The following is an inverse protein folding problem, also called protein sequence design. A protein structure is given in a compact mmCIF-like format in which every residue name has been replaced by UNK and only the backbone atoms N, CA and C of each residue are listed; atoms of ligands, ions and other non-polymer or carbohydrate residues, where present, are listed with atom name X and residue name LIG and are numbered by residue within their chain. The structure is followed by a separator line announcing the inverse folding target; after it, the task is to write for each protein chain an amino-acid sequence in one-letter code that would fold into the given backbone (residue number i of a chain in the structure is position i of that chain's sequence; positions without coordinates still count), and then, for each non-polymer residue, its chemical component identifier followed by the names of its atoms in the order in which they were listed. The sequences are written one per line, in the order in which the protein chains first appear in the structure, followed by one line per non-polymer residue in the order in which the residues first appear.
data_IF_409678019830
#
_entry.id   IF_409678019830
#
_cell.length_a   1.000
_cell.length_b   1.000
_cell.length_c   1.000
_cell.angle_alpha   90.00
_cell.angle_beta   90.00
_cell.angle_gamma   90.00
#
_symmetry.space_group_name_H-M   'P 1'
#
loop_
_entity.id
_entity.type
_entity.pdbx_description
1 polymer ?
#
# COMPACT_ATOMS: atom_id res chain seq x y z
N UNK A 1 -24.13 22.13 -4.05
CA UNK A 1 -23.92 23.49 -3.99
C UNK A 1 -22.68 24.14 -4.09
N UNK A 2 -23.12 25.38 -4.30
CA UNK A 2 -21.65 26.11 -4.55
C UNK A 2 -20.70 25.58 -3.54
N UNK A 3 -21.08 25.60 -1.70
CA UNK A 3 -20.12 25.39 -0.89
C UNK A 3 -19.28 24.20 -1.32
N UNK A 4 -20.02 23.02 -1.63
CA UNK A 4 -19.33 21.93 -2.16
C UNK A 4 -18.16 21.94 -2.73
N UNK A 5 -17.86 23.08 -4.02
CA UNK A 5 -16.59 22.97 -4.98
C UNK A 5 -15.53 23.56 -4.09
N UNK A 6 -14.42 23.46 -4.60
CA UNK A 6 -12.93 23.94 -4.15
C UNK A 6 -13.05 25.22 -4.93
N UNK A 7 -12.41 26.22 -4.44
CA UNK A 7 -12.34 27.53 -5.07
C UNK A 7 -13.34 28.75 -5.12
N UNK A 8 -14.32 28.27 -4.58
CA UNK A 8 -15.31 29.24 -4.03
C UNK A 8 -14.60 30.15 -3.08
N UNK A 9 -15.25 31.36 -3.47
CA UNK A 9 -14.45 33.15 -3.38
C UNK A 9 -15.03 33.02 -2.13
N UNK A 10 -14.46 33.01 -0.68
CA UNK A 10 -14.92 33.78 0.89
C UNK A 10 -16.28 34.29 1.07
N UNK A 11 -16.02 35.24 -0.09
CA UNK A 11 -17.13 36.49 0.04
C UNK A 11 -18.65 36.03 -0.46
N UNK A 12 -18.62 34.91 -1.88
CA UNK A 12 -19.45 33.75 -2.14
C UNK A 12 -19.94 33.01 -0.56
N UNK A 13 -19.32 32.46 0.10
CA UNK A 13 -19.40 31.91 0.87
C UNK A 13 -20.25 32.29 2.26
N UNK A 14 -20.17 33.62 2.80
CA UNK A 14 -20.67 34.02 3.26
C UNK A 14 -22.46 34.62 2.59
N UNK A 15 -21.95 35.24 1.58
CA UNK A 15 -22.94 35.63 1.18
C UNK A 15 -24.17 34.53 0.80
N UNK A 16 -23.63 33.38 0.19
CA UNK A 16 -24.67 31.89 0.19
C UNK A 16 -25.07 32.00 1.66
N UNK A 17 -24.60 31.75 2.90
CA UNK A 17 -24.98 31.64 3.71
C UNK A 17 -25.71 32.56 4.70
N UNK A 18 -25.94 34.16 4.50
CA UNK A 18 -26.24 35.17 4.63
C UNK A 18 -28.24 35.06 3.56
N UNK A 19 -27.86 34.43 2.71
CA UNK A 19 -29.06 34.42 1.73
C UNK A 19 -30.03 33.35 2.54
N UNK A 20 -29.65 33.13 3.51
CA UNK A 20 -29.95 31.51 4.34
C UNK A 20 -29.77 30.02 3.30
N UNK A 21 -28.92 30.14 2.50
CA UNK A 21 -28.46 28.26 2.12
C UNK A 21 -27.96 27.48 3.74
N UNK A 22 -28.26 26.63 4.14
CA UNK A 22 -27.94 25.72 4.98
C UNK A 22 -26.39 24.95 4.86
N UNK A 23 -25.31 25.95 6.10
CA UNK A 23 -24.35 25.66 5.64
C UNK A 23 -23.88 24.13 5.92
N UNK A 24 -24.93 23.29 6.22
CA UNK A 24 -24.70 21.96 6.70
C UNK A 24 -25.09 20.96 5.57
N UNK A 25 -25.48 21.44 4.30
CA UNK A 25 -26.35 20.93 3.48
C UNK A 25 -25.55 19.72 2.88
N UNK A 26 -26.48 18.35 2.82
CA UNK A 26 -25.52 17.09 2.09
C UNK A 26 -25.60 16.99 0.54
N UNK A 27 -24.40 16.54 -0.12
CA UNK A 27 -24.78 16.22 -1.22
C UNK A 27 -24.98 15.09 -1.23
N UNK A 28 -24.74 14.38 -2.88
CA UNK A 28 -25.84 13.15 -2.82
C UNK A 28 -25.06 11.61 -2.30
N UNK A 29 -23.69 11.94 -1.39
CA UNK A 29 -23.17 10.83 -0.63
C UNK A 29 -23.20 11.19 1.03
N UNK A 30 -24.18 12.07 0.97
CA UNK A 30 -23.89 12.73 2.77
C UNK A 30 -22.86 13.59 3.18
N UNK A 31 -21.92 14.10 2.17
CA UNK A 31 -21.28 14.96 2.37
C UNK A 31 -21.59 16.23 2.60
N UNK A 32 -20.94 17.10 3.86
CA UNK A 32 -21.22 18.53 4.08
C UNK A 32 -20.14 19.58 3.43
N UNK A 33 -20.72 20.92 3.11
CA UNK A 33 -19.12 21.66 2.78
C UNK A 33 -18.16 21.59 3.13
N UNK A 34 -18.46 21.84 4.68
CA UNK A 34 -17.26 21.92 5.43
C UNK A 34 -16.32 19.86 5.19
N UNK A 35 -17.01 18.90 4.90
CA UNK A 35 -16.30 17.56 4.73
C UNK A 35 -16.01 17.79 3.42
N UNK A 36 -16.19 18.41 2.51
CA UNK A 36 -15.53 18.42 0.72
C UNK A 36 -14.42 19.75 1.23
N UNK A 37 -14.19 20.60 1.83
CA UNK A 37 -13.01 21.46 1.85
C UNK A 37 -12.60 20.75 2.53
N UNK A 38 -12.39 19.67 3.71
CA UNK A 38 -11.46 19.14 4.38
C UNK A 38 -10.60 18.04 3.77
N UNK A 39 -11.58 17.70 2.60
CA UNK A 39 -10.45 16.21 1.65
C UNK A 39 -9.58 17.36 0.54
N UNK A 40 -10.02 18.61 0.45
CA UNK A 40 -9.53 19.62 -0.61
C UNK A 40 -8.00 20.56 0.20
N UNK A 41 -8.48 20.27 1.88
CA UNK A 41 -7.10 20.79 2.16
C UNK A 41 -7.09 22.47 2.50
N UNK A 42 -7.96 22.95 1.83
CA UNK A 42 -8.67 24.17 2.08
C UNK A 42 -8.81 25.36 3.38
N UNK A 43 -8.45 26.23 2.93
CA UNK A 43 -8.69 27.66 4.24
C UNK A 43 -9.58 27.73 4.37
N UNK A 44 -10.58 27.24 3.41
CA UNK A 44 -12.33 27.61 3.67
C UNK A 44 -13.11 27.14 4.53
N UNK A 45 -12.15 25.65 5.17
CA UNK A 45 -12.05 24.72 6.22
C UNK A 45 -12.81 25.89 7.60
N UNK A 46 -11.65 26.90 7.53
CA UNK A 46 -11.99 28.03 8.87
C UNK A 46 -13.10 28.22 8.85
N UNK A 47 -13.22 29.13 7.51
CA UNK A 47 -14.30 30.55 7.32
C UNK A 47 -15.68 29.44 8.09
N UNK A 48 -15.98 27.92 7.25
CA UNK A 48 -16.64 27.14 7.00
C UNK A 48 -17.32 27.24 8.61
N UNK A 49 -16.35 26.58 9.56
CA UNK A 49 -16.27 26.23 10.87
C UNK A 49 -16.95 27.85 11.85
N UNK A 50 -16.17 29.03 11.19
CA UNK A 50 -16.56 30.06 11.65
C UNK A 50 -18.18 30.52 11.58
N UNK A 51 -18.45 30.44 10.64
CA UNK A 51 -20.05 30.24 10.13
C UNK A 51 -21.29 29.07 10.69
N UNK A 52 -20.31 28.43 11.92
CA UNK A 52 -20.90 27.71 12.19
C UNK A 52 -21.35 25.77 11.27
N UNK A 53 -20.92 25.70 10.43
CA UNK A 53 -20.66 24.50 9.88
C UNK A 53 -20.39 23.69 11.45
N UNK A 54 -21.36 22.33 11.41
CA UNK A 54 -21.03 21.21 11.91
C UNK A 54 -19.94 20.33 12.00
N UNK A 55 -18.67 20.35 12.72
CA UNK A 55 -17.68 19.98 12.80
C UNK A 55 -17.24 18.00 12.56
N UNK A 56 -18.63 17.85 13.41
CA UNK A 56 -18.90 16.32 13.79
C UNK A 56 -19.84 15.44 12.53
N UNK A 57 -20.62 16.39 11.69
CA UNK A 57 -21.37 15.75 10.65
C UNK A 57 -20.76 14.89 9.58
N UNK A 58 -20.91 13.83 9.95
CA UNK A 58 -20.25 12.28 8.55
C UNK A 58 -21.28 12.21 7.66
N UNK A 59 -20.62 11.83 6.71
CA UNK A 59 -21.41 11.44 5.34
C UNK A 59 -21.89 10.13 5.58
N UNK A 60 -22.39 9.07 4.23
CA UNK A 60 -23.24 8.18 4.27
C UNK A 60 -22.58 7.06 4.70
N UNK A 61 -21.15 7.36 4.93
CA UNK A 61 -20.12 5.85 5.74
C UNK A 61 -19.86 6.18 6.78
N UNK A 62 -20.05 6.97 7.63
CA UNK A 62 -19.96 7.57 8.29
C UNK A 62 -18.36 8.32 9.14
N UNK A 63 -18.08 8.74 8.08
CA UNK A 63 -16.63 9.28 8.07
C UNK A 63 -17.00 11.26 7.97
N UNK A 64 -16.16 11.77 8.99
CA UNK A 64 -16.34 13.13 9.86
C UNK A 64 -15.17 13.46 8.72
N UNK A 65 -15.46 15.14 8.64
CA UNK A 65 -14.40 16.05 8.24
C UNK A 65 -12.92 15.94 8.59
N UNK A 66 -13.01 15.32 10.15
CA UNK A 66 -11.54 15.00 10.79
C UNK A 66 -10.67 13.62 10.03
N UNK A 67 -11.65 12.31 9.73
CA UNK A 67 -11.26 11.52 8.91
C UNK A 67 -11.07 11.35 7.75
N UNK A 68 -11.67 12.46 6.98
CA UNK A 68 -10.36 12.68 5.17
C UNK A 68 -10.05 13.92 5.72
N UNK A 69 -9.76 14.95 6.29
CA UNK A 69 -8.27 15.32 6.02
C UNK A 69 -7.86 14.76 6.71
N UNK A 70 -6.99 13.72 7.91
CA UNK A 70 -6.40 12.54 8.11
C UNK A 70 -5.87 11.82 6.95
N UNK A 71 -7.02 11.29 6.14
CA UNK A 71 -6.81 10.34 4.86
C UNK A 71 -6.29 10.98 3.63
N UNK A 72 -6.31 12.36 3.44
CA UNK A 72 -5.79 13.10 2.20
C UNK A 72 -4.79 13.74 2.57
N UNK A 73 -4.08 13.91 3.95
CA UNK A 73 -2.71 13.99 4.58
C UNK A 73 -2.90 15.49 4.27
N UNK A 74 -3.82 15.95 5.09
CA UNK A 74 -3.71 17.51 5.35
C UNK A 74 -3.50 17.92 6.92
N UNK A 75 -2.05 18.03 7.19
CA UNK A 75 -1.98 18.06 8.62
C UNK A 75 -2.55 19.46 8.94
N UNK A 76 -2.73 20.52 8.32
CA UNK A 76 -2.80 21.83 8.83
C UNK A 76 -4.45 22.14 9.20
N UNK A 77 -5.49 21.42 8.36
CA UNK A 77 -6.78 20.90 8.39
C UNK A 77 -6.97 20.26 9.81
N UNK A 78 -6.45 19.38 9.76
CA UNK A 78 -6.29 18.03 10.47
C UNK A 78 -6.07 18.69 12.26
N UNK A 79 -5.18 19.75 12.21
CA UNK A 79 -4.85 20.81 13.58
C UNK A 79 -6.11 21.79 13.84
N UNK A 80 -6.38 22.36 12.85
CA UNK A 80 -7.60 23.20 12.71
C UNK A 80 -8.76 22.52 12.98
N UNK A 81 -8.92 21.16 12.74
CA UNK A 81 -10.35 20.40 13.22
C UNK A 81 -10.13 19.73 14.72
N UNK A 82 -8.96 19.43 15.23
CA UNK A 82 -8.97 19.40 16.80
C UNK A 82 -8.77 20.20 17.16
N UNK A 83 -8.48 21.34 17.55
CA UNK A 83 -8.13 22.76 17.82
C UNK A 83 -9.73 23.73 17.92
N UNK A 84 -10.74 23.14 17.31
CA UNK A 84 -12.52 23.26 17.44
C UNK A 84 -13.18 22.30 17.45
N UNK A 85 -12.36 21.08 18.55
CA UNK A 85 -12.97 20.27 19.17
C UNK A 85 -13.60 19.01 18.48
N UNK A 86 -12.98 18.82 17.36
CA UNK A 86 -13.61 17.71 16.16
C UNK A 86 -12.98 16.37 17.64
N UNK A 87 -14.07 15.08 17.50
CA UNK A 87 -14.26 13.92 17.99
C UNK A 87 -12.70 13.53 17.46
N UNK A 88 -11.98 13.07 17.82
CA UNK A 88 -10.57 12.40 17.40
C UNK A 88 -10.66 10.78 17.38
N UNK A 89 -11.81 10.49 18.22
CA UNK A 89 -11.86 8.72 18.42
C UNK A 89 -13.21 8.65 17.75
N UNK A 90 -14.05 9.20 16.79
CA UNK A 90 -15.36 9.36 16.08
C UNK A 90 -15.14 7.68 15.04
N UNK A 91 -16.21 7.19 14.99
CA UNK A 91 -15.71 5.70 14.44
C UNK A 91 -17.08 6.08 12.93
N UNK A 92 -16.38 5.55 11.81
CA UNK A 92 -17.03 5.63 10.35
C UNK A 92 -17.58 4.17 11.01
N UNK A 93 -18.81 4.02 9.58
CA UNK A 93 -19.36 2.79 9.80
C UNK A 93 -18.19 1.24 9.54
N UNK A 94 -16.99 1.30 8.93
CA UNK A 94 -16.31 0.11 9.35
C UNK A 94 -15.36 0.08 10.85
N UNK A 95 -16.01 0.88 11.50
CA UNK A 95 -15.55 1.17 13.06
C UNK A 95 -13.98 1.84 13.01
N UNK A 96 -13.19 2.54 12.56
CA UNK A 96 -12.62 3.24 11.92
C UNK A 96 -12.15 4.27 12.63
N UNK A 97 -11.14 4.82 13.01
CA UNK A 97 -11.24 5.91 13.82
C UNK A 97 -9.99 7.43 12.82
N UNK A 98 -10.50 8.44 12.96
CA UNK A 98 -9.11 8.81 11.89
C UNK A 98 -7.55 8.33 12.24
N UNK A 99 -7.42 8.54 13.00
CA UNK A 99 -5.77 7.72 13.21
C UNK A 99 -5.65 6.20 12.62
N UNK A 100 -6.80 5.35 12.59
CA UNK A 100 -7.06 3.86 12.10
C UNK A 100 -6.74 4.80 10.31
N UNK A 101 -7.56 5.35 9.88
CA UNK A 101 -7.68 5.91 8.44
C UNK A 101 -6.56 6.38 7.95
N UNK A 102 -6.00 7.22 8.39
CA UNK A 102 -4.72 7.88 7.78
C UNK A 102 -3.66 6.81 7.73
N UNK A 103 -3.41 5.58 8.93
CA UNK A 103 -2.17 4.56 8.60
C UNK A 103 -2.77 3.75 7.92
N UNK A 104 -4.12 3.20 7.79
CA UNK A 104 -4.48 2.65 6.65
C UNK A 104 -4.39 3.00 5.07
N UNK A 105 -4.56 4.26 4.74
CA UNK A 105 -4.29 4.80 3.32
C UNK A 105 -2.70 5.03 3.03
N UNK A 106 -1.58 5.33 4.20
CA UNK A 106 -0.25 5.79 4.24
C UNK A 106 0.61 5.05 2.90
N UNK A 107 0.99 5.48 2.24
CA UNK A 107 1.93 4.86 1.15
C UNK A 107 3.63 5.54 1.57
N UNK A 108 4.40 5.54 0.38
CA UNK A 108 5.76 5.98 0.89
C UNK A 108 6.54 7.33 0.92
N UNK A 109 5.82 8.23 0.02
CA UNK A 109 5.95 9.29 -0.13
C UNK A 109 5.05 10.26 0.80
N UNK A 110 3.77 9.97 1.79
CA UNK A 110 3.36 10.76 2.30
C UNK A 110 2.89 9.66 3.88
N UNK A 111 4.44 9.53 4.19
CA UNK A 111 5.01 8.91 5.97
C UNK A 111 4.93 10.15 6.89
N UNK A 112 5.58 11.02 6.27
CA UNK A 112 6.27 12.53 7.00
C UNK A 112 4.90 12.73 7.42
N UNK A 113 3.80 13.07 6.58
CA UNK A 113 2.57 13.61 6.84
C UNK A 113 1.55 12.56 7.66
N UNK A 114 1.97 11.65 7.74
CA UNK A 114 1.43 10.42 8.47
C UNK A 114 1.26 10.15 9.99
N UNK A 115 3.20 10.97 10.27
CA UNK A 115 3.53 10.71 11.12
C UNK A 115 3.35 11.99 12.40
N UNK A 116 3.38 13.11 11.14
CA UNK A 116 2.76 14.42 11.83
C UNK A 116 1.16 14.40 12.15
N UNK A 117 0.34 13.57 11.44
CA UNK A 117 -1.16 13.74 11.40
C UNK A 117 -1.15 12.98 12.96
N UNK A 118 -0.90 11.52 12.81
CA UNK A 118 -0.56 10.78 13.90
C UNK A 118 -0.58 11.08 15.27
N UNK A 119 0.43 11.90 15.22
CA UNK A 119 1.51 12.41 16.56
C UNK A 119 0.11 13.52 16.83
N UNK A 120 -0.14 14.38 16.51
CA UNK A 120 -1.38 15.44 16.90
C UNK A 120 -3.05 15.04 17.25
N UNK A 121 -3.06 13.74 16.59
CA UNK A 121 -4.27 12.84 16.82
C UNK A 121 -4.52 12.47 18.21
N UNK A 122 -2.82 12.15 18.65
CA UNK A 122 -2.83 11.18 19.76
C UNK A 122 -2.26 11.70 20.98
N UNK A 123 -1.66 13.09 20.87
CA UNK A 123 -1.67 14.24 21.64
C UNK A 123 -3.05 14.63 21.97
N UNK A 124 -3.99 15.05 20.81
CA UNK A 124 -5.10 15.44 20.91
C UNK A 124 -6.16 14.25 22.11
N UNK A 125 -5.58 12.78 22.33
CA UNK A 125 -6.20 11.78 23.36
C UNK A 125 -7.14 10.31 22.28
N UNK A 126 -6.75 10.29 20.70
CA UNK A 126 -6.43 8.90 19.83
C UNK A 126 -6.52 8.17 20.79
N UNK A 127 -6.93 7.34 20.74
CA UNK A 127 -7.10 5.75 21.25
C UNK A 127 -5.63 4.81 20.15
N UNK A 128 -4.84 4.35 20.30
CA UNK A 128 -4.49 3.23 19.47
C UNK A 128 -4.70 1.48 20.00
N UNK A 129 -5.48 0.97 19.01
CA UNK A 129 -4.95 -0.42 18.84
C UNK A 129 -4.29 -1.70 18.70
N UNK A 130 -4.29 -2.54 19.11
CA UNK A 130 -3.36 -3.70 18.83
C UNK A 130 -2.37 -3.54 17.08
N UNK A 131 -4.07 -4.09 16.23
CA UNK A 131 -3.70 -3.68 14.99
C UNK A 131 -3.47 -2.39 13.62
N UNK A 132 -2.51 -1.41 15.04
CA UNK A 132 -2.32 -0.24 14.77
C UNK A 132 -0.84 -0.75 14.35
N UNK A 133 -0.12 -0.91 15.52
CA UNK A 133 1.14 -1.73 15.71
C UNK A 133 1.83 -2.12 14.54
N UNK A 134 0.89 -3.50 14.18
CA UNK A 134 0.87 -3.81 13.24
C UNK A 134 1.09 -3.57 11.53
N UNK A 135 0.48 -2.59 11.50
CA UNK A 135 -0.06 -1.54 10.28
C UNK A 135 1.10 -1.07 10.39
N UNK A 136 1.64 0.18 11.59
CA UNK A 136 2.92 0.92 11.28
C UNK A 136 3.95 -0.32 10.59
N UNK A 137 4.58 -1.29 11.29
CA UNK A 137 5.40 -2.24 10.83
C UNK A 137 5.27 -2.44 9.24
N UNK A 138 3.81 -2.89 9.10
CA UNK A 138 3.89 -3.05 7.31
C UNK A 138 4.33 -1.86 6.72
N UNK A 139 3.79 -0.62 7.03
CA UNK A 139 4.03 0.74 6.28
C UNK A 139 5.76 0.66 6.35
N UNK A 140 6.50 0.20 7.01
CA UNK A 140 7.87 -0.11 7.13
C UNK A 140 8.41 -0.83 6.55
N UNK A 141 7.96 -2.17 6.28
CA UNK A 141 7.91 -3.15 5.57
C UNK A 141 7.71 -2.75 4.06
N UNK A 142 6.80 -2.04 3.67
CA UNK A 142 6.16 -1.26 2.25
C UNK A 142 7.52 -0.58 1.53
N UNK A 143 8.06 0.91 2.80
CA UNK A 143 8.50 1.35 2.15
C UNK A 143 10.02 1.18 2.15
N UNK A 144 10.53 0.24 2.84
CA UNK A 144 11.54 -0.67 2.25
C UNK A 144 11.59 -1.50 0.99
N UNK A 145 10.71 -1.96 0.85
CA UNK A 145 10.39 -2.99 -0.60
C UNK A 145 10.49 -1.77 -1.91
N UNK A 146 9.94 -0.73 -1.57
CA UNK A 146 10.10 0.55 -2.82
C UNK A 146 11.12 1.38 -2.27
N UNK A 147 11.84 1.61 -1.72
CA UNK A 147 12.71 2.79 -1.10
C UNK A 147 13.71 3.08 -2.43
N UNK A 148 14.09 1.84 -3.29
CA UNK A 148 14.80 2.57 -4.82
C UNK A 148 14.00 3.26 -5.32
N UNK A 149 12.92 3.29 -5.77
CA UNK A 149 11.60 3.49 -6.57
C UNK A 149 10.98 5.09 -6.08
N UNK A 150 11.15 5.64 -5.17
CA UNK A 150 10.63 6.77 -4.28
C UNK A 150 11.71 7.91 -5.00
N UNK A 151 11.73 8.87 -5.45
CA UNK A 151 12.33 10.02 -5.47
C UNK A 151 13.04 10.56 -3.99
N UNK A 152 14.30 10.39 -4.64
CA UNK A 152 15.48 11.13 -3.70
C UNK A 152 14.88 12.21 -2.33
N UNK A 153 14.33 12.90 -3.03
CA UNK A 153 13.88 14.30 -2.45
C UNK A 153 12.76 13.42 -1.00
N UNK A 154 12.17 13.10 -1.34
CA UNK A 154 10.87 12.06 -0.40
C UNK A 154 11.77 11.29 1.12
N UNK A 155 13.10 10.42 0.35
CA UNK A 155 13.43 10.13 0.88
C UNK A 155 13.71 9.92 2.68
N UNK A 156 14.33 11.03 3.26
CA UNK A 156 14.81 11.84 3.95
C UNK A 156 13.26 12.23 4.90
N UNK A 157 12.34 12.40 4.33
CA UNK A 157 11.33 12.82 5.08
C UNK A 157 10.70 11.81 5.53
N UNK A 158 10.37 10.95 4.79
CA UNK A 158 10.04 9.30 5.13
C UNK A 158 10.96 8.43 6.60
N UNK A 159 12.21 8.69 5.91
CA UNK A 159 13.03 7.92 7.16
C UNK A 159 12.60 8.76 8.54
N UNK A 160 12.40 10.32 8.35
CA UNK A 160 12.18 10.89 9.85
C UNK A 160 10.97 10.29 9.86
N UNK A 161 10.05 10.42 9.09
CA UNK A 161 8.46 9.67 9.44
C UNK A 161 8.00 8.42 10.08
N UNK A 162 9.01 7.91 9.60
CA UNK A 162 8.70 6.42 9.97
C UNK A 162 9.64 6.17 11.15
N UNK A 163 10.84 7.04 11.43
CA UNK A 163 11.12 6.56 12.73
C UNK A 163 10.39 7.50 13.99
N UNK A 164 9.82 8.48 13.38
CA UNK A 164 8.19 9.12 14.72
C UNK A 164 7.25 8.30 14.68
N UNK A 165 7.04 7.02 13.22
CA UNK A 165 5.55 6.31 13.54
C UNK A 165 6.33 5.36 14.28
N UNK A 166 7.26 4.49 14.51
CA UNK A 166 7.71 3.32 15.34
C UNK A 166 7.68 3.65 17.03
N UNK A 167 8.25 5.27 17.32
CA UNK A 167 8.68 5.58 18.48
C UNK A 167 7.11 6.05 19.27
N UNK A 168 5.85 6.45 18.14
CA UNK A 168 4.94 6.80 18.75
C UNK A 168 3.96 5.35 18.76
N UNK A 169 4.30 4.23 18.11
CA UNK A 169 3.34 3.02 18.32
C UNK A 169 4.69 1.75 18.75
N UNK A 170 5.30 2.03 19.36
CA UNK A 170 6.01 1.42 19.77
C UNK A 170 6.30 -0.23 18.93
N UNK A 171 6.84 -0.18 17.75
CA UNK A 171 7.55 -0.49 17.05
C UNK A 171 8.81 -0.70 17.11
N UNK A 172 9.55 -1.98 16.48
CA UNK A 172 10.98 -2.01 16.23
C UNK A 172 11.02 -1.71 15.08
N UNK A 173 12.13 -0.75 14.62
CA UNK A 173 12.32 -0.46 13.40
C UNK A 173 12.64 -1.59 12.30
N UNK A 174 11.93 -1.39 10.96
CA UNK A 174 12.18 -2.32 10.15
C UNK A 174 13.61 -2.09 9.50
N UNK A 175 14.41 -2.75 9.49
CA UNK A 175 15.60 -3.66 8.62
C UNK A 175 15.55 -2.70 7.22
N UNK A 176 16.86 -2.41 7.03
CA UNK A 176 16.78 -1.56 5.73
C UNK A 176 17.24 -2.97 4.46
N UNK A 177 16.18 -2.82 3.49
CA UNK A 177 16.78 -4.01 2.38
C UNK A 177 17.67 -3.62 1.82
N UNK A 178 18.10 -5.20 1.89
CA UNK A 178 19.32 -5.45 0.82
C UNK A 178 19.07 -6.13 -0.30
N UNK A 179 18.84 -5.59 -1.24
CA UNK A 179 18.99 -5.66 -2.68
C UNK A 179 19.93 -6.60 -3.36
N UNK A 180 19.91 -7.67 -3.81
CA UNK A 180 20.99 -8.65 -4.58
C UNK A 180 21.37 -7.99 -5.76
N UNK A 181 23.00 -7.86 -5.92
CA UNK A 181 23.96 -7.16 -6.84
C UNK A 181 23.32 -7.59 -7.71
N UNK A 182 23.43 -8.54 -8.45
CA UNK A 182 23.46 -9.11 -9.70
C UNK A 182 24.36 -10.62 -10.05
N UNK A 183 25.51 -10.54 -9.20
CA UNK A 183 26.44 -10.80 -9.46
C UNK A 183 27.45 -12.13 -7.71
N UNK A 184 26.71 -11.72 -6.82
CA UNK A 184 27.14 -12.76 -6.14
C UNK A 184 26.34 -13.42 -5.56
N UNK A 185 26.99 -15.35 -5.19
CA UNK A 185 26.14 -16.51 -5.21
C UNK A 185 24.90 -15.67 -4.20
N UNK A 186 23.90 -16.94 -4.48
CA UNK A 186 22.69 -16.91 -4.08
C UNK A 186 22.30 -18.00 -2.90
N UNK A 187 22.38 -17.30 -1.73
CA UNK A 187 22.32 -18.23 -1.04
C UNK A 187 20.65 -18.61 -0.56
N UNK A 188 20.17 -20.00 -0.05
CA UNK A 188 18.80 -19.90 0.69
C UNK A 188 19.11 -20.08 2.03
N UNK A 189 18.55 -19.42 3.30
CA UNK A 189 18.39 -19.65 4.22
C UNK A 189 17.43 -20.65 4.83
N UNK A 190 18.06 -21.37 5.80
CA UNK A 190 17.15 -22.57 6.39
C UNK A 190 15.85 -22.09 7.15
N UNK A 191 14.69 -22.71 6.75
CA UNK A 191 13.39 -22.31 7.22
C UNK A 191 12.63 -23.10 6.28
N UNK A 192 11.41 -22.74 6.66
CA UNK A 192 10.00 -23.17 6.02
C UNK A 192 10.10 -22.81 4.23
N UNK A 193 9.54 -23.13 3.88
CA UNK A 193 9.40 -23.04 2.29
C UNK A 193 9.32 -21.26 2.16
N UNK A 194 7.83 -21.47 2.74
CA UNK A 194 7.32 -19.60 3.10
C UNK A 194 8.44 -18.56 3.16
N UNK A 195 8.93 -19.09 4.25
CA UNK A 195 10.21 -18.10 4.73
C UNK A 195 11.06 -18.32 3.74
N UNK A 196 11.68 -19.32 3.20
CA UNK A 196 12.95 -19.09 1.97
C UNK A 196 11.98 -18.35 1.39
N UNK A 197 11.16 -18.47 0.39
CA UNK A 197 10.18 -17.62 -0.75
C UNK A 197 10.40 -15.96 0.05
N UNK A 198 9.93 -15.51 0.43
CA UNK A 198 9.81 -14.62 1.07
C UNK A 198 11.73 -13.88 1.28
N UNK A 199 11.99 -14.38 1.63
CA UNK A 199 13.83 -13.68 1.78
C UNK A 199 14.13 -13.65 0.20
N UNK A 200 14.08 -14.60 -0.56
CA UNK A 200 14.35 -14.60 -1.98
C UNK A 200 13.44 -13.30 -2.48
N UNK A 201 12.35 -13.65 -2.26
CA UNK A 201 11.53 -12.41 -2.55
C UNK A 201 12.44 -10.99 -2.39
N UNK A 202 12.16 -10.81 -0.88
CA UNK A 202 12.80 -9.56 0.08
C UNK A 202 14.07 -9.19 -1.39
N UNK A 203 15.15 -10.31 -1.42
CA UNK A 203 16.29 -10.24 -1.75
C UNK A 203 16.38 -10.00 -3.16
N UNK A 204 15.96 -10.74 -4.25
CA UNK A 204 15.72 -10.63 -5.57
C UNK A 204 15.03 -9.97 -6.33
N UNK A 205 14.12 -9.54 -5.74
CA UNK A 205 13.24 -8.76 -6.95
C UNK A 205 13.14 -7.39 -7.07
N UNK A 206 13.04 -6.60 -8.11
CA UNK A 206 13.04 -5.38 -7.76
C UNK A 206 11.67 -4.58 -7.61
N UNK A 207 11.44 -3.75 -7.07
CA UNK A 207 9.96 -3.04 -6.32
C UNK A 207 9.49 -2.43 -8.01
N UNK A 208 9.98 -2.31 -8.63
CA UNK A 208 9.29 -1.61 -10.51
C UNK A 208 10.59 -3.16 -11.38
N UNK A 209 9.53 -3.71 -12.38
CA UNK A 209 10.05 -3.75 -13.80
C UNK A 209 10.80 -5.73 -13.40
N UNK A 210 11.50 -6.09 -14.16
CA UNK A 210 12.37 -7.16 -14.31
C UNK A 210 13.13 -7.83 -12.95
N UNK A 211 13.74 -9.04 -12.60
CA UNK A 211 14.45 -8.86 -11.84
C UNK A 211 15.98 -8.71 -13.04
N UNK A 212 17.33 -8.63 -12.25
CA UNK A 212 18.45 -8.85 -12.40
C UNK A 212 18.62 -10.42 -13.05
N UNK A 213 18.65 -11.45 -12.64
CA UNK A 213 18.90 -12.56 -12.51
C UNK A 213 17.73 -13.26 -12.90
N UNK A 214 17.77 -14.98 -13.90
CA UNK A 214 17.01 -15.77 -14.10
C UNK A 214 16.41 -15.90 -12.75
N UNK A 215 17.38 -16.06 -11.50
CA UNK A 215 16.83 -16.56 -10.08
C UNK A 215 15.82 -15.81 -9.66
N UNK A 216 16.14 -14.36 -10.21
CA UNK A 216 15.07 -13.62 -9.67
C UNK A 216 14.00 -13.23 -10.24
N UNK A 217 13.57 -13.92 -11.49
CA UNK A 217 12.52 -13.82 -12.19
C UNK A 217 11.73 -15.17 -11.87
N UNK A 218 12.20 -16.17 -11.30
CA UNK A 218 12.37 -17.43 -11.38
C UNK A 218 11.05 -17.01 -9.97
N UNK A 219 11.51 -16.23 -8.93
CA UNK A 219 11.20 -16.15 -7.78
C UNK A 219 9.68 -14.92 -7.97
N UNK A 220 9.91 -14.08 -9.10
CA UNK A 220 9.09 -12.85 -9.35
C UNK A 220 7.77 -13.56 -9.38
N UNK A 221 7.56 -14.50 -10.80
CA UNK A 221 6.73 -14.43 -11.40
C UNK A 221 5.42 -15.67 -10.87
N UNK A 222 6.11 -16.50 -10.21
CA UNK A 222 4.79 -17.44 -9.17
C UNK A 222 4.49 -16.65 -7.96
N UNK A 223 5.10 -15.62 -7.83
CA UNK A 223 4.55 -14.53 -6.36
C UNK A 223 3.57 -13.71 -7.38
N UNK A 224 4.21 -13.07 -8.55
CA UNK A 224 3.01 -12.01 -8.92
C UNK A 224 1.93 -12.28 -9.48
N UNK A 225 1.83 -14.08 -9.71
CA UNK A 225 0.45 -14.57 -10.45
C UNK A 225 -0.07 -14.86 -9.33
N UNK A 226 0.63 -15.41 -7.84
CA UNK A 226 0.03 -15.43 -6.19
C UNK A 226 -0.66 -14.38 -6.35
N UNK A 227 -0.47 -13.31 -6.22
CA UNK A 227 -0.65 -12.00 -5.63
C UNK A 227 -2.05 -11.78 -6.54
N UNK A 228 -1.59 -11.53 -7.77
CA UNK A 228 -3.19 -11.36 -8.85
C UNK A 228 -3.83 -12.10 -8.88
N UNK A 229 -4.22 -13.29 -8.53
CA UNK A 229 -4.86 -14.49 -8.45
C UNK A 229 -5.45 -14.55 -6.95
N UNK A 230 -4.96 -13.89 -5.81
CA UNK A 230 -5.59 -14.65 -4.24
C UNK A 230 -6.01 -13.00 -4.31
N UNK A 231 -5.33 -11.93 -4.13
CA UNK A 231 -5.65 -10.56 -3.32
C UNK A 231 -6.42 -9.73 -4.90
N UNK A 232 -6.57 -9.86 -6.29
CA UNK A 232 -6.85 -9.30 -7.27
C UNK A 232 -8.11 -10.19 -8.22
N UNK A 233 -8.03 -11.37 -7.48
CA UNK A 233 -9.42 -12.29 -7.97
C UNK A 233 -8.70 -11.97 -9.78
N UNK A 234 -7.87 -12.25 -10.49
CA UNK A 234 -7.26 -11.72 -11.49
C UNK A 234 -7.78 -10.63 -12.44
N UNK A 235 -8.06 -9.51 -11.65
CA UNK A 235 -8.66 -8.37 -12.29
C UNK A 235 -7.83 -7.71 -13.17
N UNK A 236 -6.36 -7.79 -13.05
CA UNK A 236 -5.17 -7.28 -14.05
C UNK A 236 -5.16 -8.45 -14.74
N UNK A 237 -5.79 -9.69 -15.00
CA UNK A 237 -4.80 -10.84 -15.55
C UNK A 237 -4.57 -10.47 -17.18
N UNK A 238 -3.98 -10.54 -17.89
CA UNK A 238 -3.88 -9.65 -19.17
C UNK A 238 -2.83 -10.89 -20.04
N UNK A 239 -2.04 -10.43 -21.05
CA UNK A 239 -1.22 -11.11 -21.73
C UNK A 239 0.17 -11.57 -21.16
N UNK A 240 0.51 -10.14 -20.30
CA UNK A 240 1.84 -10.37 -19.61
C UNK A 240 1.52 -11.13 -19.04
N UNK A 241 0.83 -11.27 -18.15
CA UNK A 241 0.95 -12.47 -16.94
C UNK A 241 1.04 -13.99 -17.52
N UNK A 242 -0.01 -14.30 -18.47
CA UNK A 242 0.60 -15.55 -19.81
C UNK A 242 2.09 -15.41 -20.30
N UNK A 243 2.40 -14.42 -20.62
CA UNK A 243 3.80 -14.68 -20.79
C UNK A 243 4.96 -14.87 -20.09
N UNK A 244 4.37 -14.34 -18.95
CA UNK A 244 5.68 -14.58 -17.59
C UNK A 244 5.32 -15.90 -17.51
N UNK A 245 4.24 -16.73 -17.29
CA UNK A 245 4.08 -18.29 -16.99
C UNK A 245 4.85 -19.08 -17.76
N UNK A 246 4.62 -18.97 -19.40
CA UNK A 246 4.97 -19.44 -20.08
C UNK A 246 6.30 -19.04 -20.37
N UNK A 247 7.19 -18.06 -19.93
CA UNK A 247 8.78 -18.14 -19.69
C UNK A 247 9.15 -19.15 -18.87
N UNK A 248 8.75 -19.37 -17.66
CA UNK A 248 9.11 -20.32 -16.02
C UNK A 248 9.70 -21.60 -16.75
N UNK A 249 9.13 -22.21 -17.33
CA UNK A 249 9.65 -23.85 -17.95
C UNK A 249 10.86 -23.52 -18.37
N UNK A 250 11.01 -23.04 -19.52
CA UNK A 250 12.72 -22.40 -19.76
C UNK A 250 13.58 -22.32 -18.76
N UNK A 251 12.87 -21.04 -18.16
CA UNK A 251 14.10 -20.31 -16.87
C UNK A 251 14.39 -21.84 -16.13
N UNK A 252 13.53 -22.66 -15.87
CA UNK A 252 14.22 -24.21 -15.07
C UNK A 252 14.70 -24.86 -15.78
N UNK A 253 14.72 -24.56 -16.65
CA UNK A 253 15.42 -25.82 -17.58
C UNK A 253 17.04 -25.19 -18.09
N UNK A 254 17.62 -24.14 -17.26
CA UNK A 254 19.15 -23.43 -17.44
C UNK A 254 19.68 -23.68 -16.35
N UNK A 255 21.04 -23.77 -16.40
CA UNK A 255 22.05 -24.58 -15.64
C UNK A 255 21.89 -25.06 -15.09
N UNK A 256 21.76 -25.91 -13.77
CA UNK A 256 21.18 -27.47 -13.41
C UNK A 256 19.84 -27.46 -13.23
N UNK A 257 19.20 -28.07 -14.52
CA UNK A 257 17.68 -28.02 -14.41
C UNK A 257 17.01 -29.04 -13.76
N UNK A 258 15.81 -28.97 -13.38
CA UNK A 258 15.29 -29.24 -12.20
C UNK A 258 14.61 -30.72 -12.98
N UNK A 259 14.39 -32.04 -12.71
CA UNK A 259 14.10 -33.24 -13.10
C UNK A 259 13.15 -33.53 -14.32
N UNK A 260 13.15 -34.47 -15.07
CA UNK A 260 12.02 -34.30 -16.06
C UNK A 260 10.89 -34.41 -15.47
N UNK A 261 10.82 -34.94 -14.11
CA UNK A 261 9.38 -35.30 -13.60
C UNK A 261 9.23 -33.91 -12.74
N UNK A 262 9.97 -32.98 -12.21
CA UNK A 262 9.68 -31.64 -11.38
C UNK A 262 8.98 -30.21 -13.01
N UNK A 263 9.69 -30.58 -14.08
CA UNK A 263 9.67 -29.42 -15.33
C UNK A 263 8.25 -29.99 -15.89
N UNK A 264 7.88 -31.40 -15.71
CA UNK A 264 6.89 -31.84 -16.51
C UNK A 264 5.72 -30.79 -15.24
N UNK A 265 5.53 -31.37 -13.93
CA UNK A 265 4.51 -30.62 -13.05
C UNK A 265 4.62 -29.31 -13.55
N UNK A 266 5.69 -28.42 -13.27
CA UNK A 266 5.43 -27.29 -13.24
C UNK A 266 4.66 -26.44 -14.64
N UNK A 267 4.88 -27.40 -16.36
CA UNK A 267 4.35 -27.60 -17.18
C UNK A 267 2.91 -27.63 -16.96
N UNK A 268 2.35 -28.74 -16.03
CA UNK A 268 1.05 -29.11 -15.71
C UNK A 268 0.00 -28.03 -14.78
N UNK A 269 1.04 -27.33 -13.98
CA UNK A 269 0.41 -26.18 -13.25
C UNK A 269 0.18 -25.36 -13.68
N UNK A 270 0.87 -24.51 -14.78
CA UNK A 270 1.00 -23.69 -15.32
C UNK A 270 -0.39 -23.62 -16.65
N UNK A 271 -0.60 -24.63 -16.90
CA UNK A 271 -1.53 -25.11 -17.62
C UNK A 271 -3.15 -24.96 -17.33
N UNK A 272 -3.08 -25.41 -16.01
CA UNK A 272 -4.34 -25.01 -14.95
C UNK A 272 -4.44 -24.07 -14.86
N UNK A 273 -3.44 -23.24 -14.36
CA UNK A 273 -3.89 -21.20 -13.98
C UNK A 273 -4.66 -20.62 -14.97
N UNK A 274 -3.99 -21.06 -16.64
CA UNK A 274 -5.11 -20.86 -17.55
C UNK A 274 -6.36 -21.57 -17.76
N UNK A 275 -6.93 -22.47 -17.01
CA UNK A 275 -7.72 -22.59 -17.51
C UNK A 275 -9.31 -22.21 -16.61
N UNK A 276 -9.28 -20.88 -16.22
CA UNK A 276 -10.13 -20.52 -15.53
C UNK A 276 -11.10 -20.47 -14.04
N UNK A 277 -10.45 -21.48 -13.62
CA UNK A 277 -10.87 -21.63 -12.20
C UNK A 277 -9.97 -21.24 -11.40
N UNK A 278 -10.25 -19.50 -10.88
CA UNK A 278 -9.75 -18.94 -10.20
C UNK A 278 -9.71 -19.30 -8.88
N UNK A 279 -10.30 -20.59 -8.22
CA UNK A 279 -11.16 -20.65 -6.83
C UNK A 279 -9.60 -21.04 -6.45
N UNK A 280 -9.32 -20.53 -5.28
CA UNK A 280 -8.16 -20.71 -4.30
C UNK A 280 -6.69 -21.99 -5.01
N UNK A 281 -5.81 -21.92 -5.71
CA UNK A 281 -4.95 -22.52 -6.03
C UNK A 281 -3.94 -22.87 -5.38
N UNK A 282 -3.92 -24.26 -4.22
CA UNK A 282 -2.72 -24.94 -3.96
C UNK A 282 -1.46 -24.82 -5.17
N UNK A 283 -1.92 -25.36 -6.17
CA UNK A 283 -0.60 -25.16 -6.90
C UNK A 283 0.37 -24.37 -7.55
N UNK A 284 -0.23 -22.95 -6.83
CA UNK A 284 0.85 -21.96 -7.11
C UNK A 284 1.37 -21.87 -5.76
N UNK A 285 1.85 -22.69 -4.90
CA UNK A 285 2.48 -22.79 -3.71
C UNK A 285 3.80 -24.02 -4.09
N UNK A 286 3.21 -25.02 -5.18
CA UNK A 286 4.16 -25.87 -5.47
C UNK A 286 5.07 -25.31 -6.96
N UNK A 287 4.36 -24.31 -7.35
CA UNK A 287 5.60 -23.80 -8.42
C UNK A 287 6.60 -23.19 -7.25
N UNK A 288 5.89 -22.15 -6.76
CA UNK A 288 7.05 -21.87 -5.95
C UNK A 288 8.34 -22.45 -4.92
N UNK A 289 7.52 -24.12 -4.48
CA UNK A 289 8.22 -24.85 -3.97
C UNK A 289 9.70 -25.35 -5.36
N UNK A 290 8.58 -25.68 -6.43
CA UNK A 290 9.63 -26.07 -7.79
C UNK A 290 10.66 -24.68 -8.11
N UNK A 291 11.06 -23.58 -7.44
CA UNK A 291 11.12 -22.34 -8.00
C UNK A 291 12.25 -22.24 -7.10
N UNK A 292 12.33 -22.30 -5.37
CA UNK A 292 13.39 -22.85 -4.79
C UNK A 292 14.50 -24.07 -4.50
N UNK A 293 13.81 -25.11 -5.31
CA UNK A 293 14.29 -26.25 -5.92
C UNK A 293 15.39 -26.07 -6.60
N UNK A 294 15.06 -25.26 -7.72
CA UNK A 294 16.05 -24.83 -8.68
C UNK A 294 16.96 -23.89 -8.25
N UNK A 295 16.53 -23.09 -7.60
CA UNK A 295 18.06 -22.05 -6.84
C UNK A 295 18.51 -22.26 -6.19
N UNK A 296 17.64 -23.40 -5.21
CA UNK A 296 18.94 -24.06 -4.28
C UNK A 296 19.98 -24.61 -5.58
N UNK A 297 19.82 -25.89 -6.45
CA UNK A 297 20.88 -25.86 -7.32
C UNK A 297 21.47 -24.78 -8.28
N UNK A 298 21.12 -23.70 -8.26
CA UNK A 298 21.54 -22.82 -9.08
C UNK A 298 22.19 -21.70 -8.09
N UNK A 299 23.09 -21.60 -6.98
CA UNK A 299 23.05 -20.74 -6.36
C UNK A 299 24.27 -19.51 -6.87
N UNK A 300 24.69 -19.62 -8.28
CA UNK A 300 25.36 -18.99 -9.10
C UNK A 300 24.43 -18.20 -10.15
N UNK A 301 24.48 -16.84 -9.79
CA UNK A 301 23.53 -15.80 -10.57
C UNK A 301 23.47 -16.09 -11.99
N UNK A 302 22.43 -16.51 -13.22
CA UNK A 302 22.61 -16.40 -14.45
C UNK A 302 22.05 -14.86 -14.78
N UNK A 303 22.31 -14.72 -16.01
CA UNK A 303 22.00 -13.55 -16.63
C UNK A 303 20.68 -13.53 -17.39
N UNK A 304 19.98 -12.35 -16.75
CA UNK A 304 18.88 -12.62 -17.27
C UNK A 304 18.57 -11.36 -18.92
N UNK A 305 18.37 -12.42 -19.80
CA UNK A 305 17.93 -11.36 -21.12
C UNK A 305 17.14 -10.94 -21.14
N UNK A 306 16.66 -9.71 -21.86
CA UNK A 306 15.21 -8.72 -21.92
C UNK A 306 14.12 -9.55 -22.36
N UNK A 307 13.11 -9.87 -20.96
CA UNK A 307 11.90 -10.58 -21.22
C UNK A 307 11.22 -10.44 -22.30
N UNK A 308 10.59 -10.79 -22.81
CA UNK A 308 9.14 -10.53 -23.73
C UNK A 308 8.58 -10.14 -23.34
N UNK A 309 7.99 -10.03 -21.96
CA UNK A 309 6.63 -9.44 -21.36
C UNK A 309 7.31 -7.69 -20.19
N UNK A 310 6.25 -6.93 -19.96
CA UNK A 310 6.53 -5.87 -19.74
C UNK A 310 5.66 -5.21 -18.05
N UNK A 311 5.86 -6.37 -17.39
CA UNK A 311 5.11 -6.08 -15.93
C UNK A 311 6.15 -6.23 -14.67
#
# INVERSE_FOLDING_TARGET
TALHFGGVPDELVIWLVEQGLDINIPDYYGATPLYRQAILGRDTVKLLLELGADIGKPNTYGETPLHVAAEFFHPKTVKLLIDKGADVNAKNDMGRTPLASVLMVCRGIYIAQTAEIASMLLEAGAKKTPTMKEKVENIGKDFEFHRESIHPDYIEGADKGLAKLYELFDVKPVEKRLTHDGVSPILVKEGSWEEQYEQLWSFLIPSIGAAKTVQGEVIRIPGRVRDELDRNGGANWDRNYRKMLQAIPHYLSLGTPLSDTDLEEAKQVISQIYGKDFNYCPRLDRLCQLALAWIKQNPNPIDLKEPSYNR
#
